data_IF_728961146102
#
_entry.id   IF_728961146102
#
_cell.length_a   1.000
_cell.length_b   1.000
_cell.length_c   1.000
_cell.angle_alpha   90.00
_cell.angle_beta   90.00
_cell.angle_gamma   90.00
#
_symmetry.space_group_name_H-M   'P 1'
#
loop_
_entity.id
_entity.type
_entity.pdbx_description
1 polymer ?
#
# COMPACT_ATOMS: atom_id res chain seq x y z
N UNK A 1 -37.64 -10.41 17.09
CA UNK A 1 -36.19 -10.28 17.43
C UNK A 1 -35.34 -11.25 16.67
N UNK A 2 -35.23 -10.00 15.54
CA UNK A 2 -34.17 -10.77 14.46
C UNK A 2 -32.90 -10.67 14.79
N UNK A 3 -32.35 -12.38 14.71
CA UNK A 3 -30.98 -12.42 15.14
C UNK A 3 -30.63 -12.38 13.69
N UNK A 4 -29.62 -11.53 13.67
CA UNK A 4 -28.68 -10.71 12.51
C UNK A 4 -28.16 -11.44 12.36
N UNK A 5 -27.95 -12.38 10.99
CA UNK A 5 -26.76 -12.70 10.40
C UNK A 5 -25.18 -12.66 10.51
N UNK A 6 -25.05 -13.01 11.78
CA UNK A 6 -23.18 -12.55 12.26
C UNK A 6 -22.42 -13.80 11.35
N UNK A 7 -22.79 -14.73 10.34
CA UNK A 7 -21.98 -15.36 9.51
C UNK A 7 -21.21 -14.85 8.47
N UNK A 8 -21.66 -13.93 8.22
CA UNK A 8 -21.32 -13.01 6.79
C UNK A 8 -20.18 -11.49 7.11
N UNK A 9 -20.36 -11.64 8.15
CA UNK A 9 -19.19 -10.49 8.43
C UNK A 9 -17.15 -11.45 8.75
N UNK A 10 -17.18 -12.50 8.60
CA UNK A 10 -15.52 -12.76 8.64
C UNK A 10 -15.25 -13.03 7.56
N UNK A 11 -15.66 -12.76 6.46
CA UNK A 11 -15.11 -13.35 5.36
C UNK A 11 -14.35 -11.87 4.33
N UNK A 12 -14.56 -10.74 4.82
CA UNK A 12 -14.21 -9.35 4.34
C UNK A 12 -13.04 -8.71 5.61
N UNK A 13 -11.86 -7.84 4.69
CA UNK A 13 -10.54 -7.54 5.24
C UNK A 13 -11.50 -6.26 6.01
N UNK A 14 -10.55 -5.92 7.10
CA UNK A 14 -10.98 -4.56 7.36
C UNK A 14 -9.79 -3.69 7.16
N UNK A 15 -10.76 -2.67 6.38
CA UNK A 15 -9.97 -1.68 5.82
C UNK A 15 -9.87 -0.12 6.33
N UNK A 16 -9.27 0.41 6.47
CA UNK A 16 -9.05 2.12 6.50
C UNK A 16 -8.27 2.87 5.77
N UNK A 17 -8.33 3.62 5.42
CA UNK A 17 -7.58 4.80 4.73
C UNK A 17 -7.04 6.18 6.03
N UNK A 18 -5.78 6.26 5.54
CA UNK A 18 -5.20 7.16 5.87
C UNK A 18 -4.47 7.92 4.81
N UNK A 19 -4.77 9.46 5.35
CA UNK A 19 -4.65 10.39 4.23
C UNK A 19 -3.93 11.47 4.95
N UNK A 20 -2.88 11.99 4.56
CA UNK A 20 -2.55 13.77 4.89
C UNK A 20 -2.91 14.38 3.72
N UNK A 21 -3.85 15.50 4.67
CA UNK A 21 -4.14 16.95 3.55
C UNK A 21 -4.21 18.17 4.21
N UNK A 22 -3.90 19.36 3.74
CA UNK A 22 -4.02 20.52 3.63
C UNK A 22 -5.28 20.90 4.28
N UNK A 23 -5.05 22.22 5.03
CA UNK A 23 -6.72 22.44 5.91
C UNK A 23 -7.45 23.03 4.81
N UNK A 24 -7.13 23.17 3.56
CA UNK A 24 -7.85 23.51 2.15
C UNK A 24 -8.23 21.98 1.44
N UNK A 25 -8.37 21.27 2.30
CA UNK A 25 -8.54 19.39 1.87
C UNK A 25 -7.82 19.29 0.21
N UNK A 26 -6.37 19.60 0.46
CA UNK A 26 -5.86 19.05 -0.84
C UNK A 26 -4.34 18.49 -0.13
N UNK A 27 -4.45 16.79 -1.03
CA UNK A 27 -3.61 15.52 -0.99
C UNK A 27 -2.48 15.84 -1.27
N UNK A 28 -2.16 16.66 -2.45
CA UNK A 28 -1.16 16.83 -3.03
C UNK A 28 -0.82 18.62 -3.78
N UNK A 29 0.53 18.94 -4.02
CA UNK A 29 1.02 20.12 -5.15
C UNK A 29 0.42 19.98 -6.63
N UNK A 30 0.36 20.86 -7.16
CA UNK A 30 -0.04 21.43 -8.73
C UNK A 30 0.73 20.27 -9.15
N UNK A 31 2.05 20.51 -8.78
CA UNK A 31 3.48 19.39 -9.50
C UNK A 31 3.26 17.86 -9.24
N UNK A 32 2.06 17.38 -7.98
CA UNK A 32 2.32 16.21 -8.03
C UNK A 32 3.35 15.56 -7.42
N UNK A 33 4.64 16.16 -7.22
CA UNK A 33 5.67 15.87 -6.81
C UNK A 33 5.86 15.41 -5.10
N UNK A 34 4.63 15.19 -4.50
CA UNK A 34 4.69 14.42 -3.40
C UNK A 34 5.20 15.66 -2.40
N UNK A 35 4.42 16.50 -1.78
CA UNK A 35 4.42 17.39 -0.57
C UNK A 35 4.63 16.74 0.64
N UNK A 36 5.87 17.72 1.03
CA UNK A 36 6.47 17.22 2.68
C UNK A 36 5.41 17.68 3.71
N UNK A 37 4.28 17.12 3.33
CA UNK A 37 2.57 17.90 4.09
C UNK A 37 3.12 17.32 5.59
N UNK A 38 3.72 15.93 5.68
CA UNK A 38 3.58 15.35 7.02
C UNK A 38 4.86 15.54 7.66
N UNK A 39 4.46 15.63 9.37
CA UNK A 39 5.64 16.24 10.21
C UNK A 39 6.30 14.99 10.33
N UNK A 40 7.47 15.25 10.99
CA UNK A 40 8.04 13.72 11.75
C UNK A 40 7.29 13.00 12.54
N UNK A 41 6.64 13.37 13.57
CA UNK A 41 5.67 12.75 14.02
C UNK A 41 4.69 11.76 13.43
N UNK A 42 4.19 12.45 12.02
CA UNK A 42 3.22 11.94 11.43
C UNK A 42 3.60 10.71 10.20
N UNK A 43 4.89 11.32 10.44
CA UNK A 43 5.55 9.78 9.73
C UNK A 43 5.99 8.70 10.37
N UNK A 44 5.95 8.86 11.69
CA UNK A 44 6.52 8.02 13.09
C UNK A 44 5.15 7.40 13.02
N UNK A 45 3.98 7.68 12.82
CA UNK A 45 2.72 7.21 13.17
C UNK A 45 2.22 6.22 12.09
N UNK A 46 2.44 6.87 10.79
CA UNK A 46 2.13 6.32 9.04
C UNK A 46 3.27 4.81 9.27
N UNK A 47 4.53 4.51 9.56
CA UNK A 47 5.10 3.42 9.86
C UNK A 47 4.31 2.76 11.08
N UNK A 48 4.15 3.32 12.60
CA UNK A 48 3.50 2.12 13.11
C UNK A 48 2.06 2.10 12.15
N UNK A 49 1.36 2.48 11.16
CA UNK A 49 -0.07 1.74 11.15
C UNK A 49 0.56 0.58 9.68
N UNK A 50 1.77 1.00 8.94
CA UNK A 50 1.96 0.20 8.13
C UNK A 50 2.59 -1.13 8.97
N UNK A 51 3.54 -1.20 9.98
CA UNK A 51 3.51 -2.33 10.68
C UNK A 51 2.38 -2.92 11.46
N UNK A 52 1.05 -2.46 11.33
CA UNK A 52 0.05 -2.95 11.96
C UNK A 52 -0.95 -3.85 11.10
N UNK A 53 -0.63 -3.16 9.33
CA UNK A 53 -1.45 -4.29 8.89
C UNK A 53 -1.14 -5.11 8.23
N UNK A 54 -1.51 -6.25 7.27
CA UNK A 54 -1.32 -7.35 6.44
C UNK A 54 -0.90 -6.72 4.88
N UNK A 55 -1.17 -5.93 4.52
CA UNK A 55 -1.31 -5.06 2.99
C UNK A 55 -1.15 -3.59 3.57
N UNK A 56 -0.78 -3.35 1.99
CA UNK A 56 -1.19 -1.52 2.03
C UNK A 56 -1.18 -1.27 0.69
N UNK A 57 -2.80 -1.41 -0.24
CA UNK A 57 -2.61 -0.86 -1.18
C UNK A 57 -2.64 0.58 -1.93
N UNK A 58 -2.76 0.57 -3.37
CA UNK A 58 -2.12 1.98 -3.99
C UNK A 58 -2.97 1.49 -4.85
N UNK A 59 -3.65 3.21 -5.65
CA UNK A 59 -4.06 3.15 -7.00
C UNK A 59 -3.16 3.42 -8.23
N UNK A 60 -3.59 2.82 -9.02
CA UNK A 60 -2.60 2.81 -10.47
C UNK A 60 -2.00 4.23 -10.83
N UNK A 61 -2.87 5.42 -10.79
CA UNK A 61 -1.65 6.69 -10.61
C UNK A 61 -0.54 6.57 -9.69
N UNK A 62 -0.96 6.66 -8.62
CA UNK A 62 0.52 6.29 -7.37
C UNK A 62 1.02 5.47 -7.35
N UNK A 63 1.08 4.40 -8.44
CA UNK A 63 1.74 3.28 -8.59
C UNK A 63 2.60 3.52 -9.28
N UNK A 64 2.59 4.28 -10.86
CA UNK A 64 2.75 4.77 -12.11
C UNK A 64 3.84 5.82 -11.72
N UNK A 65 3.30 6.70 -11.17
CA UNK A 65 4.08 8.16 -10.87
C UNK A 65 5.03 8.22 -9.23
N UNK A 66 4.64 7.53 -8.86
CA UNK A 66 5.83 7.80 -7.17
C UNK A 66 6.44 6.28 -7.25
N UNK A 67 6.00 4.95 -7.56
CA UNK A 67 6.43 3.63 -7.43
C UNK A 67 7.05 3.75 -5.68
N UNK A 68 5.65 3.60 -4.99
CA UNK A 68 5.96 3.70 -3.73
C UNK A 68 6.96 2.51 -3.07
N UNK A 69 7.43 3.08 -2.15
CA UNK A 69 8.25 1.13 -1.49
C UNK A 69 7.72 0.83 -0.22
N UNK A 70 6.39 1.66 0.23
CA UNK A 70 5.38 0.77 0.75
C UNK A 70 6.14 0.05 2.42
N UNK A 71 7.37 0.19 2.56
CA UNK A 71 8.07 -0.23 3.69
C UNK A 71 7.63 -0.02 4.61
N UNK A 72 7.94 -0.73 6.22
CA UNK A 72 8.55 -0.44 7.24
C UNK A 72 9.38 0.05 7.54
N UNK A 73 9.49 1.48 7.85
CA UNK A 73 11.10 1.90 8.04
C UNK A 73 11.65 1.60 9.12
N UNK A 74 11.17 1.45 10.57
CA UNK A 74 11.50 1.50 11.62
C UNK A 74 11.83 0.18 11.97
N UNK A 75 12.99 -0.64 12.57
CA UNK A 75 13.53 -2.01 12.75
C UNK A 75 12.91 -2.40 13.62
N UNK A 76 12.68 -1.76 15.20
CA UNK A 76 11.84 -2.38 15.91
C UNK A 76 10.70 -2.58 15.55
N UNK A 77 10.12 -1.78 14.64
CA UNK A 77 8.89 -2.31 14.41
C UNK A 77 8.43 -3.61 12.85
N UNK A 78 9.65 -3.45 12.04
CA UNK A 78 10.10 -4.73 11.65
C UNK A 78 10.03 -6.12 12.46
N UNK A 79 10.85 -5.94 13.46
CA UNK A 79 11.49 -7.16 14.66
C UNK A 79 10.62 -7.60 15.17
N UNK A 80 9.65 -6.13 15.60
CA UNK A 80 8.51 -7.35 16.44
C UNK A 80 7.24 -7.92 15.16
N UNK A 81 7.01 -7.29 14.30
CA UNK A 81 6.54 -8.13 13.10
C UNK A 81 6.67 -9.48 12.70
N UNK A 82 8.21 -9.70 12.85
CA UNK A 82 8.49 -10.79 12.72
C UNK A 82 8.24 -11.87 14.16
N UNK A 83 8.78 -11.25 15.15
CA UNK A 83 7.73 -12.18 16.59
C UNK A 83 6.63 -12.64 16.32
N UNK A 84 6.04 -12.00 15.87
CA UNK A 84 4.39 -12.06 15.25
C UNK A 84 4.46 -13.03 14.41
N UNK A 85 5.49 -13.64 14.21
CA UNK A 85 5.22 -14.83 12.51
C UNK A 85 4.56 -14.37 11.59
N UNK A 86 4.86 -12.90 11.36
CA UNK A 86 4.32 -12.49 10.18
C UNK A 86 5.72 -11.78 9.06
N UNK A 87 5.39 -11.39 7.87
CA UNK A 87 6.46 -11.04 6.93
C UNK A 87 7.19 -9.33 7.67
N UNK A 88 8.52 -9.22 7.75
CA UNK A 88 9.01 -8.14 7.64
C UNK A 88 8.36 -6.58 7.33
N UNK A 89 7.69 -6.57 6.11
CA UNK A 89 6.98 -5.75 5.25
C UNK A 89 5.57 -5.95 4.89
N UNK A 90 4.54 -5.35 5.11
CA UNK A 90 3.07 -5.88 5.01
C UNK A 90 3.66 -6.06 3.36
N UNK A 91 2.52 -7.04 2.53
CA UNK A 91 1.94 -7.11 1.39
C UNK A 91 1.67 -6.09 0.83
N UNK A 92 2.75 -5.72 -0.84
CA UNK A 92 2.34 -4.51 -1.27
C UNK A 92 1.30 -4.57 -2.47
N UNK A 93 0.24 -3.67 -2.55
CA UNK A 93 -0.96 -4.39 -3.10
C UNK A 93 -0.65 -3.14 -4.50
N UNK A 94 -0.85 -3.62 -5.71
CA UNK A 94 -1.27 -2.11 -6.55
C UNK A 94 -2.72 -2.53 -7.25
N UNK A 95 -3.22 -1.47 -7.56
CA UNK A 95 -4.70 -1.79 -8.48
C UNK A 95 -4.77 -0.58 -9.02
N UNK A 96 -4.94 -1.13 -10.44
CA UNK A 96 -5.35 -0.17 -11.41
C UNK A 96 -5.78 -0.89 -13.11
N UNK A 97 -6.50 -0.23 -13.93
CA UNK A 97 -7.10 -0.81 -15.01
C UNK A 97 -6.35 -1.40 -15.89
N UNK A 98 -5.53 -0.35 -16.01
CA UNK A 98 -3.96 -0.38 -17.06
C UNK A 98 -2.75 -0.12 -16.33
N UNK A 99 -1.99 -1.18 -16.31
CA UNK A 99 -0.25 -0.99 -15.62
C UNK A 99 0.59 -0.85 -16.38
N UNK A 100 1.55 -0.44 -16.33
CA UNK A 100 2.80 -0.98 -17.11
C UNK A 100 3.96 -0.30 -15.94
N UNK A 101 4.58 -1.21 -15.39
CA UNK A 101 5.50 -1.17 -14.07
C UNK A 101 6.57 -2.11 -14.72
N UNK A 102 8.03 -1.14 -14.03
CA UNK A 102 9.37 -1.71 -14.18
C UNK A 102 9.14 -2.53 -13.82
N UNK A 103 10.19 -3.97 -13.60
CA UNK A 103 10.63 -4.56 -12.84
C UNK A 103 11.93 -3.51 -11.61
N UNK A 104 12.13 -2.70 -12.29
CA UNK A 104 13.15 -2.57 -11.29
C UNK A 104 12.49 -1.28 -10.42
N UNK A 105 11.33 -0.96 -10.54
CA UNK A 105 10.45 -0.06 -9.92
C UNK A 105 10.82 -0.15 -8.37
N UNK A 106 10.93 0.76 -7.34
CA UNK A 106 11.22 0.30 -6.20
C UNK A 106 10.17 0.16 -5.52
N UNK A 107 8.87 0.06 -6.05
CA UNK A 107 7.44 -0.88 -5.75
C UNK A 107 7.84 -2.04 -5.59
N UNK A 108 8.93 -2.79 -6.71
CA UNK A 108 8.95 -4.12 -6.89
C UNK A 108 9.96 -4.80 -5.95
N UNK A 109 11.70 -3.86 -6.24
CA UNK A 109 12.65 -4.06 -5.98
C UNK A 109 13.06 -4.11 -3.99
N UNK A 110 12.34 -2.44 -3.66
CA UNK A 110 12.61 -2.01 -1.94
C UNK A 110 12.14 -3.10 -0.87
N UNK A 111 12.50 -3.45 -0.52
CA UNK A 111 12.32 -4.49 1.07
C UNK A 111 11.54 -5.55 0.74
N UNK A 112 12.00 -6.80 1.49
CA UNK A 112 10.98 -8.07 0.99
C UNK A 112 9.59 -8.22 1.83
N UNK A 113 8.85 -8.08 0.82
CA UNK A 113 8.19 -8.00 0.77
C UNK A 113 7.33 -8.69 -0.74
N UNK A 114 5.82 -9.43 -0.10
CA UNK A 114 4.95 -9.76 -1.12
C UNK A 114 4.11 -8.87 -2.32
N UNK A 115 4.27 -8.96 -3.15
CA UNK A 115 4.23 -7.90 -3.98
C UNK A 115 2.42 -8.68 -4.60
N UNK A 116 1.51 -7.86 -4.41
CA UNK A 116 0.03 -8.59 -5.79
C UNK A 116 -0.77 -7.18 -6.15
N UNK A 117 -0.51 -7.56 -7.62
CA UNK A 117 -1.44 -6.41 -8.42
C UNK A 117 -2.40 -7.01 -9.41
N UNK A 118 -3.49 -6.06 -8.78
CA UNK A 118 -4.93 -6.10 -9.32
C UNK A 118 -4.87 -5.36 -10.65
N UNK A 119 -5.40 -6.12 -12.18
CA UNK A 119 -5.02 -5.31 -13.17
C UNK A 119 -6.64 -5.65 -13.96
N UNK A 120 -6.84 -5.35 -15.19
CA UNK A 120 -7.73 -5.65 -16.12
C UNK A 120 -7.35 -5.84 -16.98
N UNK A 121 -8.56 -6.55 -18.04
CA UNK A 121 -7.82 -6.67 -19.76
C UNK A 121 -7.33 -5.26 -20.76
N UNK A 122 -7.49 -4.28 -19.77
CA UNK A 122 -6.87 -3.46 -20.32
C UNK A 122 -5.33 -3.49 -20.08
N UNK A 123 -4.30 -3.98 -19.21
CA UNK A 123 -2.96 -3.98 -19.31
C UNK A 123 -2.61 -5.13 -20.37
N UNK A 124 -1.58 -4.87 -21.05
CA UNK A 124 -1.43 -5.55 -21.83
C UNK A 124 -0.49 -7.26 -21.83
N UNK A 125 -0.69 -8.07 -22.88
CA UNK A 125 -0.39 -9.36 -22.25
C UNK A 125 1.05 -10.00 -21.67
N UNK A 126 1.60 -8.46 -22.72
CA UNK A 126 3.48 -8.50 -22.06
C UNK A 126 3.92 -8.14 -20.92
N UNK A 127 2.79 -7.32 -20.32
CA UNK A 127 2.74 -6.88 -18.84
C UNK A 127 2.74 -7.93 -18.03
N UNK A 128 2.02 -8.14 -18.33
CA UNK A 128 1.32 -9.08 -17.33
C UNK A 128 2.03 -10.22 -17.37
N UNK A 129 2.50 -10.51 -18.16
CA UNK A 129 4.06 -11.80 -18.58
C UNK A 129 4.74 -11.35 -17.86
N UNK A 130 5.70 -10.10 -17.79
CA UNK A 130 6.51 -9.23 -16.93
C UNK A 130 6.25 -9.93 -15.09
N UNK A 131 5.32 -9.54 -14.96
CA UNK A 131 4.93 -9.08 -13.31
C UNK A 131 4.48 -10.64 -13.15
N UNK A 132 4.16 -11.83 -13.91
CA UNK A 132 4.13 -12.88 -13.34
C UNK A 132 5.39 -13.75 -12.53
#
# INVERSE_FOLDING_TARGET
MAQGDTKNRMNRPYTFINVAMTADGKIDTFERKGSAISSVRDKARVDELRASVDGILVGGKTLSAETPKLTVKNEALRQNRIKQGRSENPIKIGAASNINLSLDSDFIKVGPARVVIFTTSQTSINQVELLR
#
